data_IF_209591945907
#
_entry.id   IF_209591945907
#
_cell.length_a   1.000
_cell.length_b   1.000
_cell.length_c   1.000
_cell.angle_alpha   90.00
_cell.angle_beta   90.00
_cell.angle_gamma   90.00
#
_symmetry.space_group_name_H-M   'P 1'
#
loop_
_entity.id
_entity.type
_entity.pdbx_description
1 polymer ?
#
# COMPACT_ATOMS: atom_id res chain seq x y z
N UNK A 1 -10.53 -1.52 22.10
CA UNK A 1 -11.33 -1.10 20.79
C UNK A 1 -11.19 -2.89 19.82
N UNK A 2 -12.12 -3.10 19.38
CA UNK A 2 -12.31 -4.43 18.33
C UNK A 2 -12.40 -4.21 16.89
N UNK A 3 -11.24 -5.51 16.39
CA UNK A 3 -10.69 -4.66 14.70
C UNK A 3 -10.89 -6.13 14.01
N UNK A 4 -11.68 -5.45 12.86
CA UNK A 4 -11.64 -6.59 11.55
C UNK A 4 -9.92 -6.47 10.93
N UNK A 5 -9.33 -7.60 10.70
CA UNK A 5 -8.36 -7.06 10.03
C UNK A 5 -8.50 -7.97 8.54
N UNK A 6 -7.80 -7.23 7.37
CA UNK A 6 -8.11 -7.92 6.09
C UNK A 6 -6.81 -8.14 5.21
N UNK A 7 -6.58 -8.97 4.22
CA UNK A 7 -5.49 -8.86 3.26
C UNK A 7 -5.74 -9.15 2.09
N UNK A 8 -6.03 -8.35 1.05
CA UNK A 8 -6.17 -8.43 -0.41
C UNK A 8 -4.87 -8.94 -0.95
N UNK A 9 -5.39 -9.92 -2.00
CA UNK A 9 -4.26 -10.88 -2.38
C UNK A 9 -4.96 -11.34 -3.65
N UNK A 10 -4.11 -11.35 -4.73
CA UNK A 10 -4.09 -11.80 -5.98
C UNK A 10 -3.01 -12.32 -6.64
N UNK A 11 -2.73 -13.29 -6.75
CA UNK A 11 -1.40 -14.31 -6.79
C UNK A 11 -0.32 -13.46 -6.02
N UNK A 12 -0.44 -13.92 -4.74
CA UNK A 12 0.43 -13.73 -3.73
C UNK A 12 -0.04 -14.87 -2.84
N UNK A 13 0.57 -16.17 -3.56
CA UNK A 13 0.87 -17.63 -2.44
C UNK A 13 1.93 -17.34 -2.28
N UNK A 14 3.12 -16.76 -2.58
CA UNK A 14 4.58 -16.80 -1.85
C UNK A 14 4.68 -16.21 -0.20
N UNK A 15 4.19 -15.34 -0.17
CA UNK A 15 3.82 -13.61 0.51
C UNK A 15 3.10 -14.28 1.42
N UNK A 16 1.36 -14.83 1.45
CA UNK A 16 0.23 -14.49 2.18
C UNK A 16 0.82 -14.81 3.41
N UNK A 17 1.17 -16.29 3.87
CA UNK A 17 1.38 -16.52 4.92
C UNK A 17 2.22 -15.83 5.91
N UNK A 18 2.91 -15.02 5.61
CA UNK A 18 4.10 -14.29 6.70
C UNK A 18 2.91 -13.12 6.78
N UNK A 19 2.47 -12.58 5.45
CA UNK A 19 1.60 -11.63 6.02
C UNK A 19 0.87 -11.67 6.81
N UNK A 20 -0.28 -13.01 6.80
CA UNK A 20 -1.27 -13.72 8.12
C UNK A 20 -0.58 -13.47 9.27
N UNK A 21 0.96 -14.17 9.24
CA UNK A 21 1.46 -14.60 10.81
C UNK A 21 1.86 -13.19 11.30
N UNK A 22 2.05 -12.10 10.12
CA UNK A 22 2.33 -10.86 11.16
C UNK A 22 1.14 -10.31 11.14
N UNK A 23 -0.34 -10.18 11.43
CA UNK A 23 -1.16 -9.66 11.47
C UNK A 23 -1.74 -10.63 12.68
N UNK A 24 -1.49 -12.00 12.66
CA UNK A 24 -2.11 -12.60 13.87
C UNK A 24 -1.15 -12.44 14.94
N UNK A 25 0.30 -11.88 15.29
CA UNK A 25 1.40 -11.49 15.84
C UNK A 25 1.62 -10.40 16.52
N UNK A 26 0.20 -9.57 16.45
CA UNK A 26 0.15 -8.09 16.94
C UNK A 26 -0.09 -8.52 18.32
N UNK A 27 0.87 -7.08 19.42
CA UNK A 27 0.52 -6.97 20.53
C UNK A 27 -0.43 -6.61 21.00
N UNK A 28 -1.66 -6.42 20.04
CA UNK A 28 -3.25 -6.03 20.26
C UNK A 28 -4.06 -7.16 19.07
N UNK A 29 -3.94 -8.50 19.00
CA UNK A 29 -4.81 -9.09 17.76
C UNK A 29 -5.95 -8.69 17.26
N UNK A 30 -6.54 -8.72 16.00
CA UNK A 30 -7.64 -8.71 15.34
C UNK A 30 -8.72 -9.57 16.04
N UNK A 31 -9.97 -9.49 16.18
CA UNK A 31 -11.01 -10.72 16.26
C UNK A 31 -10.92 -11.25 15.61
N UNK A 32 -11.45 -10.56 14.30
CA UNK A 32 -11.32 -11.47 13.02
C UNK A 32 -10.13 -11.16 12.54
N UNK A 33 -9.90 -12.16 10.92
CA UNK A 33 -9.02 -11.95 10.03
C UNK A 33 -9.08 -12.43 8.80
N UNK A 34 -9.31 -12.20 7.91
CA UNK A 34 -9.73 -12.67 6.65
C UNK A 34 -9.35 -12.21 5.33
N UNK A 35 -8.56 -12.95 4.38
CA UNK A 35 -8.28 -13.13 3.15
C UNK A 35 -9.22 -12.37 2.15
N UNK A 36 -9.37 -11.57 1.28
CA UNK A 36 -10.12 -10.85 -0.12
C UNK A 36 -9.49 -11.51 -1.60
N UNK A 37 -9.26 -12.54 -1.87
CA UNK A 37 -8.48 -12.84 -3.02
C UNK A 37 -9.85 -12.52 -4.35
N UNK A 38 -8.89 -11.88 -4.80
CA UNK A 38 -9.15 -11.37 -6.10
C UNK A 38 -9.09 -11.80 -7.63
N UNK A 39 -9.65 -13.02 -7.43
CA UNK A 39 -9.55 -13.89 -8.43
C UNK A 39 -8.49 -14.25 -8.87
N UNK A 40 -7.34 -14.63 -7.91
CA UNK A 40 -6.10 -15.65 -8.45
C UNK A 40 -6.23 -16.76 -8.78
N UNK A 41 -5.13 -16.81 -9.99
CA UNK A 41 -4.76 -18.18 -10.48
C UNK A 41 -5.31 -19.38 -9.87
N UNK A 42 -4.49 -19.26 -9.28
CA UNK A 42 -3.45 -19.95 -8.15
C UNK A 42 -4.56 -20.49 -6.73
N UNK A 43 -5.15 -21.50 -6.18
CA UNK A 43 -5.55 -21.46 -4.64
C UNK A 43 -4.90 -20.90 -3.20
N UNK A 44 -5.19 -19.82 -2.96
CA UNK A 44 -4.68 -19.77 -1.80
C UNK A 44 -4.53 -20.73 -1.04
N UNK A 45 -3.65 -20.86 -0.05
CA UNK A 45 -3.50 -22.30 0.95
C UNK A 45 -4.41 -21.59 1.46
N UNK A 46 -5.12 -22.91 2.42
CA UNK A 46 -5.82 -22.88 3.74
C UNK A 46 -4.69 -22.75 4.86
N UNK A 47 -5.19 -21.25 5.79
CA UNK A 47 -4.36 -20.97 7.10
C UNK A 47 -5.50 -20.95 7.77
N UNK A 48 -5.09 -21.75 9.06
CA UNK A 48 -6.18 -21.91 10.60
C UNK A 48 -6.87 -20.72 11.20
N UNK A 49 -7.80 -20.50 11.23
CA UNK A 49 -8.38 -18.86 11.65
C UNK A 49 -8.60 -18.17 10.51
N UNK A 50 -8.43 -18.43 9.46
CA UNK A 50 -8.70 -17.49 8.64
C UNK A 50 -9.56 -17.43 7.81
N UNK A 51 -10.83 -16.62 6.98
CA UNK A 51 -11.64 -16.62 6.66
C UNK A 51 -11.06 -16.44 5.05
N UNK A 52 -11.74 -16.93 3.60
CA UNK A 52 -11.18 -16.37 2.23
C UNK A 52 -12.55 -16.12 1.52
N UNK A 53 -12.84 -15.10 1.38
CA UNK A 53 -13.84 -14.02 0.33
C UNK A 53 -12.88 -13.87 -0.84
N UNK A 54 -13.76 -14.84 -1.58
CA UNK A 54 -12.95 -15.22 -3.32
C UNK A 54 -14.11 -14.14 -4.25
N UNK A 55 -13.56 -13.16 -4.85
CA UNK A 55 -13.95 -12.41 -6.06
C UNK A 55 -13.88 -13.29 -7.12
N UNK A 56 -15.11 -14.02 -7.84
CA UNK A 56 -15.30 -14.76 -9.33
C UNK A 56 -14.27 -14.40 -10.02
N UNK A 57 -13.80 -13.05 -10.52
CA UNK A 57 -12.49 -12.74 -11.30
C UNK A 57 -11.38 -11.57 -10.63
N UNK A 58 -10.75 -11.41 -11.26
CA UNK A 58 -9.78 -9.99 -10.34
C UNK A 58 -10.10 -8.82 -11.44
N UNK A 59 -10.63 -8.13 -9.84
CA UNK A 59 -11.49 -6.93 -10.54
C UNK A 59 -10.51 -5.39 -10.00
N UNK A 60 -9.40 -5.97 -9.36
CA UNK A 60 -8.66 -4.85 -8.98
C UNK A 60 -8.55 -4.40 -7.81
N UNK A 61 -7.79 -3.65 -6.75
CA UNK A 61 -7.40 -3.42 -5.62
C UNK A 61 -8.89 -2.61 -4.90
N UNK A 62 -9.64 -1.65 -5.76
CA UNK A 62 -10.83 -1.32 -5.22
C UNK A 62 -11.45 -2.31 -5.17
N UNK A 63 -11.94 -3.17 -5.83
CA UNK A 63 -13.24 -4.05 -5.70
C UNK A 63 -12.57 -5.01 -4.65
N UNK A 64 -11.65 -5.30 -4.31
CA UNK A 64 -11.17 -5.97 -3.33
C UNK A 64 -11.46 -5.34 -1.96
N UNK A 65 -10.90 -4.08 -1.66
CA UNK A 65 -11.15 -2.98 -0.33
C UNK A 65 -12.29 -3.03 -0.23
N UNK A 66 -13.44 -1.95 -1.23
CA UNK A 66 -14.60 -2.31 -1.08
C UNK A 66 -15.42 -3.37 -0.06
N UNK A 67 -15.19 -4.62 -1.20
CA UNK A 67 -15.44 -5.95 -0.80
C UNK A 67 -15.09 -5.97 1.14
N UNK A 68 -14.21 -5.73 1.45
CA UNK A 68 -13.66 -6.08 2.43
C UNK A 68 -14.35 -5.51 3.82
N UNK A 69 -14.54 -4.21 3.03
CA UNK A 69 -15.09 -3.20 3.84
C UNK A 69 -16.86 -3.94 4.45
N UNK A 70 -17.50 -4.13 3.59
CA UNK A 70 -18.87 -5.20 3.53
C UNK A 70 -18.49 -6.38 4.54
N UNK A 71 -17.81 -7.21 4.37
CA UNK A 71 -17.48 -8.63 5.14
C UNK A 71 -16.75 -8.45 6.46
N UNK A 72 -16.48 -7.21 6.99
CA UNK A 72 -15.88 -6.99 7.79
C UNK A 72 -17.09 -6.43 8.68
N UNK A 73 -16.58 -7.36 10.12
CA UNK A 73 -17.30 -6.80 11.37
C UNK A 73 -17.56 -6.09 12.09
N UNK A 74 -16.22 -5.45 12.70
CA UNK A 74 -15.94 -4.61 13.70
C UNK A 74 -15.83 -3.13 13.06
N UNK A 75 -16.08 -2.09 13.69
CA UNK A 75 -16.19 -0.72 13.22
C UNK A 75 -14.29 0.05 12.77
N UNK A 76 -13.53 -1.07 13.61
CA UNK A 76 -12.43 -0.58 12.92
C UNK A 76 -11.63 -1.44 11.64
N UNK A 77 -11.27 -1.18 11.19
CA UNK A 77 -10.55 -2.27 10.02
C UNK A 77 -9.63 -2.12 9.42
N UNK A 78 -8.25 -3.12 10.02
CA UNK A 78 -6.66 -3.10 9.30
C UNK A 78 -6.80 -3.91 8.16
N UNK A 79 -6.23 -2.72 7.07
CA UNK A 79 -6.10 -3.36 5.64
C UNK A 79 -4.35 -3.83 5.90
N UNK A 80 -4.03 -4.82 5.43
CA UNK A 80 -2.75 -5.20 5.24
C UNK A 80 -2.28 -5.97 3.73
N UNK A 81 -1.65 -5.11 2.42
CA UNK A 81 -0.97 -6.21 1.95
C UNK A 81 -0.33 -7.10 1.65
N UNK A 82 -0.65 -8.16 0.77
CA UNK A 82 0.15 -9.52 0.98
C UNK A 82 1.52 -9.61 0.75
N UNK A 83 2.02 -8.71 0.32
CA UNK A 83 3.57 -8.56 0.45
C UNK A 83 4.09 -7.91 1.22
N UNK A 84 3.31 -7.36 2.86
CA UNK A 84 3.90 -6.79 4.04
C UNK A 84 3.78 -7.47 5.09
N UNK A 85 4.83 -7.35 5.66
CA UNK A 85 4.79 -7.50 7.47
C UNK A 85 4.63 -6.44 8.04
N UNK A 86 3.36 -6.46 8.78
CA UNK A 86 3.42 -5.31 10.27
C UNK A 86 4.09 -5.46 10.96
N UNK A 87 4.89 -4.70 11.90
CA UNK A 87 5.68 -4.44 12.66
C UNK A 87 4.38 -4.46 14.13
N UNK A 88 4.90 -5.73 15.06
CA UNK A 88 4.23 -6.13 16.11
C UNK A 88 3.35 -4.98 16.91
N UNK A 89 3.83 -3.98 17.10
CA UNK A 89 2.95 -2.48 17.83
C UNK A 89 2.39 -2.16 16.85
N UNK A 90 2.16 -2.42 15.65
CA UNK A 90 1.14 -1.70 14.76
C UNK A 90 0.06 -1.49 15.49
N UNK A 91 -0.93 -1.88 15.44
CA UNK A 91 -2.28 -2.28 15.85
C UNK A 91 -2.17 -1.12 17.54
N UNK A 92 -1.59 -1.77 18.49
CA UNK A 92 -1.18 -0.90 19.74
C UNK A 92 -1.08 0.56 19.68
N UNK A 93 -0.21 1.04 18.87
CA UNK A 93 0.41 2.58 18.27
C UNK A 93 -1.01 3.07 17.90
N UNK A 94 -1.79 2.39 16.90
CA UNK A 94 -2.88 2.98 16.01
C UNK A 94 -4.46 3.03 16.75
N UNK A 95 -4.80 1.72 17.80
CA UNK A 95 -5.92 2.56 18.15
C UNK A 95 -6.11 3.67 18.79
N UNK A 96 -5.33 4.15 19.67
CA UNK A 96 -5.64 5.21 20.40
C UNK A 96 -6.04 6.68 19.65
N UNK A 97 -5.50 7.25 18.39
CA UNK A 97 -5.79 7.72 17.50
C UNK A 97 -7.45 7.64 17.27
N UNK A 98 -7.98 6.60 17.01
CA UNK A 98 -9.60 6.01 16.96
C UNK A 98 -10.86 6.45 18.34
N UNK A 99 -9.90 7.03 19.54
CA UNK A 99 -10.39 8.25 20.49
C UNK A 99 -11.21 9.18 19.69
N UNK A 100 -10.41 9.75 19.21
CA UNK A 100 -10.96 10.90 18.06
C UNK A 100 -12.16 10.82 16.96
N UNK A 101 -13.07 10.94 16.99
CA UNK A 101 -14.26 10.38 16.69
C UNK A 101 -14.33 10.86 14.86
N UNK A 102 -13.64 11.82 15.15
CA UNK A 102 -13.33 12.64 13.67
C UNK A 102 -12.15 11.86 13.17
N UNK A 103 -11.35 11.12 13.65
CA UNK A 103 -10.51 10.13 12.89
C UNK A 103 -10.79 9.14 12.04
N UNK A 104 -10.71 8.87 10.65
CA UNK A 104 -11.42 8.04 9.83
C UNK A 104 -10.10 7.34 9.42
N UNK A 105 -8.86 7.72 9.28
CA UNK A 105 -7.82 6.69 9.01
C UNK A 105 -6.15 7.32 9.62
N UNK A 106 -5.89 6.04 10.00
CA UNK A 106 -4.63 6.02 10.33
C UNK A 106 -3.56 5.15 9.06
N UNK A 107 -2.18 5.67 9.01
CA UNK A 107 -1.53 4.66 8.06
C UNK A 107 -0.23 4.58 8.18
N UNK A 108 0.88 3.79 8.07
CA UNK A 108 1.83 3.50 8.47
C UNK A 108 3.21 4.14 6.77
N UNK A 109 4.06 3.84 7.48
CA UNK A 109 5.35 3.71 6.77
C UNK A 109 5.61 2.45 6.29
N UNK A 110 5.75 2.56 4.47
CA UNK A 110 6.29 0.92 3.98
C UNK A 110 7.87 1.47 4.25
N UNK A 111 8.15 0.10 4.56
CA UNK A 111 9.81 0.17 4.95
C UNK A 111 10.46 -1.09 4.02
N UNK A 112 11.53 -0.71 3.39
CA UNK A 112 12.19 -2.07 3.01
C UNK A 112 13.20 -2.83 3.55
N UNK A 113 12.80 -4.02 3.91
CA UNK A 113 13.29 -4.48 4.71
C UNK A 113 14.79 -4.78 4.41
N UNK A 114 15.21 -5.42 2.67
CA UNK A 114 16.32 -5.82 1.98
C UNK A 114 16.71 -4.82 1.59
N UNK A 115 18.34 -3.97 1.75
CA UNK A 115 18.73 -3.39 0.70
C UNK A 115 20.18 -3.79 -0.11
N UNK A 116 20.27 -5.05 -0.37
CA UNK A 116 21.20 -5.68 -0.81
C UNK A 116 21.53 -5.77 -1.85
N UNK A 117 20.55 -5.09 -2.72
CA UNK A 117 20.21 -5.39 -4.42
C UNK A 117 19.56 -3.64 -4.84
N UNK A 118 20.33 -3.40 -6.28
CA UNK A 118 20.39 -2.46 -6.93
C UNK A 118 18.81 -1.66 -6.43
N UNK A 119 17.67 -2.88 -7.10
CA UNK A 119 16.28 -2.76 -6.99
C UNK A 119 15.89 -2.54 -5.81
N UNK A 120 16.28 -2.82 -4.55
CA UNK A 120 15.57 -2.91 -3.29
C UNK A 120 16.03 -1.60 -2.53
N UNK A 121 17.46 -1.35 -3.10
CA UNK A 121 17.64 -0.12 -3.08
C UNK A 121 17.05 1.16 -3.38
N UNK A 122 16.69 0.99 -4.70
CA UNK A 122 16.20 1.94 -5.54
C UNK A 122 14.70 2.24 -4.99
N UNK A 123 14.08 1.00 -4.84
CA UNK A 123 12.63 0.98 -3.91
C UNK A 123 12.77 2.10 -2.91
N UNK A 124 13.44 1.45 -1.95
CA UNK A 124 13.23 2.13 -0.61
C UNK A 124 13.66 3.73 -0.63
N UNK A 125 14.34 4.17 -1.66
CA UNK A 125 14.83 5.51 -1.56
C UNK A 125 13.28 6.27 -2.38
N UNK A 126 13.40 5.73 -3.85
CA UNK A 126 12.13 6.21 -4.76
C UNK A 126 10.72 6.07 -4.09
N UNK A 127 10.08 4.75 -4.11
CA UNK A 127 8.93 4.46 -3.46
C UNK A 127 8.98 4.64 -2.30
N UNK A 128 9.52 4.19 -1.50
CA UNK A 128 9.38 4.52 0.17
C UNK A 128 9.32 5.37 0.87
N UNK A 129 10.68 6.10 0.26
CA UNK A 129 11.46 6.99 1.13
C UNK A 129 12.29 6.89 2.70
N UNK A 130 12.79 5.68 2.35
CA UNK A 130 13.11 4.72 4.16
C UNK A 130 15.00 5.44 3.76
N UNK A 131 15.63 6.63 3.09
CA UNK A 131 16.55 7.20 3.01
C UNK A 131 16.61 8.79 4.09
N UNK A 132 15.02 8.89 3.97
CA UNK A 132 14.74 10.43 5.42
C UNK A 132 14.12 10.00 6.39
N UNK A 133 14.05 10.72 7.39
CA UNK A 133 13.31 10.57 8.32
C UNK A 133 11.95 10.75 8.13
N UNK A 134 11.02 10.16 8.84
CA UNK A 134 9.60 10.34 8.65
C UNK A 134 8.99 11.42 9.70
N UNK A 135 8.38 12.26 9.41
CA UNK A 135 7.50 13.11 10.58
C UNK A 135 5.84 12.53 10.69
N UNK A 136 5.42 12.77 11.43
CA UNK A 136 3.80 12.80 11.64
C UNK A 136 3.34 13.74 10.75
N UNK A 137 2.19 13.25 10.31
CA UNK A 137 1.51 14.35 9.17
C UNK A 137 0.15 14.05 9.33
N UNK A 138 -0.84 15.06 9.77
CA UNK A 138 -1.93 15.07 9.54
C UNK A 138 -2.42 15.72 8.05
N UNK A 139 -3.43 14.86 7.29
CA UNK A 139 -4.08 15.06 6.37
C UNK A 139 -3.20 14.91 5.13
N UNK A 140 -2.30 13.80 5.21
CA UNK A 140 -1.51 13.42 3.93
C UNK A 140 -2.16 12.43 3.07
N UNK A 141 -2.10 12.31 1.98
CA UNK A 141 -2.50 11.37 1.01
C UNK A 141 -2.96 10.37 1.87
N UNK A 142 -3.76 9.16 1.49
CA UNK A 142 -4.03 7.80 2.28
C UNK A 142 -3.28 6.74 1.19
N UNK A 143 -2.69 6.16 1.83
CA UNK A 143 -1.92 4.92 1.30
C UNK A 143 -2.30 3.52 2.26
N UNK A 144 -2.83 2.96 1.56
CA UNK A 144 -3.35 1.30 2.05
C UNK A 144 -2.79 0.65 2.01
N UNK A 145 -1.59 0.65 1.93
CA UNK A 145 -0.64 -0.74 1.95
C UNK A 145 -0.54 -1.54 3.39
N UNK A 146 -0.40 -0.50 4.80
CA UNK A 146 -0.89 -0.69 5.93
C UNK A 146 -1.44 0.55 6.50
N UNK A 147 -2.83 0.40 7.08
CA UNK A 147 -3.85 1.42 7.56
C UNK A 147 -4.70 0.70 8.80
N UNK A 148 -5.46 1.59 9.59
CA UNK A 148 -6.76 1.42 9.74
C UNK A 148 -7.46 2.31 9.77
N UNK A 149 -8.80 1.72 9.55
CA UNK A 149 -9.74 2.84 9.10
C UNK A 149 -10.97 2.89 10.36
N UNK A 150 -12.01 3.69 9.96
CA UNK A 150 -13.20 3.73 10.76
C UNK A 150 -14.29 3.61 9.97
N UNK A 151 -15.46 2.01 9.79
CA UNK A 151 -15.39 1.54 8.67
C UNK A 151 -17.13 2.50 8.59
N UNK A 152 -17.62 2.87 9.56
CA UNK A 152 -18.72 4.18 9.44
C UNK A 152 -18.63 5.11 8.95
N UNK A 153 -17.21 6.57 8.76
CA UNK A 153 -16.21 6.98 7.88
C UNK A 153 -16.23 6.22 6.10
N UNK A 154 -15.82 5.26 6.22
CA UNK A 154 -15.50 4.64 5.20
C UNK A 154 -16.96 5.18 4.40
N UNK A 155 -17.80 4.18 4.60
CA UNK A 155 -19.26 3.99 4.08
C UNK A 155 -19.73 5.37 4.06
N UNK A 156 -20.01 6.61 4.75
CA UNK A 156 -20.44 7.82 4.75
C UNK A 156 -19.81 8.39 4.03
N UNK A 157 -18.67 8.44 2.97
CA UNK A 157 -18.06 9.04 1.83
C UNK A 157 -18.20 7.90 0.69
N UNK A 158 -18.84 7.02 0.49
CA UNK A 158 -19.37 5.80 -0.38
C UNK A 158 -18.44 5.23 -0.57
N UNK A 159 -17.54 4.47 0.58
CA UNK A 159 -16.61 3.55 0.69
C UNK A 159 -15.46 3.66 -0.77
N UNK A 160 -14.82 2.30 -0.76
CA UNK A 160 -13.72 2.42 -1.61
C UNK A 160 -14.40 2.83 -3.16
N UNK A 161 -13.70 3.34 -3.91
CA UNK A 161 -14.31 2.89 -5.25
C UNK A 161 -13.94 1.65 -6.35
N UNK A 162 -14.59 0.49 -6.29
CA UNK A 162 -14.59 -0.43 -6.92
C UNK A 162 -13.90 -0.19 -8.39
N UNK A 163 -14.50 0.55 -9.18
CA UNK A 163 -14.00 0.64 -10.36
C UNK A 163 -12.86 0.90 -10.69
N UNK A 164 -11.86 1.44 -9.53
CA UNK A 164 -10.43 1.91 -9.34
C UNK A 164 -9.51 0.66 -9.62
N UNK A 165 -8.89 0.25 -10.76
CA UNK A 165 -7.75 -0.77 -10.21
C UNK A 165 -6.35 -0.18 -9.70
N UNK A 166 -6.14 1.06 -9.23
CA UNK A 166 -4.80 1.68 -8.39
C UNK A 166 -5.40 3.13 -8.64
N UNK A 167 -4.70 3.71 -7.14
CA UNK A 167 -5.30 4.96 -6.74
C UNK A 167 -6.51 5.28 -5.62
N UNK A 168 -7.62 3.94 -5.21
CA UNK A 168 -8.26 4.04 -5.01
C UNK A 168 -8.36 4.42 -2.92
N UNK A 169 -6.74 3.91 -2.64
CA UNK A 169 -7.02 4.58 -1.69
C UNK A 169 -7.00 6.58 -1.61
N UNK A 170 -6.03 6.95 -2.30
CA UNK A 170 -5.84 8.11 -2.79
C UNK A 170 -7.24 9.03 -2.76
N UNK A 171 -7.83 8.21 -3.99
CA UNK A 171 -9.58 9.21 -4.15
C UNK A 171 -9.99 8.90 -2.31
N UNK A 172 -10.55 7.78 -1.77
CA UNK A 172 -10.78 7.64 -0.73
C UNK A 172 -10.49 9.01 0.41
N UNK A 173 -9.12 8.65 0.58
CA UNK A 173 -8.82 9.95 1.61
C UNK A 173 -8.81 11.19 1.14
N UNK A 174 -8.99 11.65 -0.41
CA UNK A 174 -10.01 12.79 -0.68
C UNK A 174 -11.19 12.82 -0.06
N UNK A 175 -12.21 12.21 -0.32
CA UNK A 175 -13.21 12.31 -0.01
C UNK A 175 -13.45 12.45 1.40
N UNK A 176 -12.75 11.18 2.53
CA UNK A 176 -12.84 11.54 3.66
C UNK A 176 -12.42 13.01 4.34
N UNK A 177 -11.44 13.66 3.65
CA UNK A 177 -10.67 14.92 3.92
C UNK A 177 -11.95 16.15 3.70
N UNK A 178 -12.62 15.84 2.50
CA UNK A 178 -13.16 16.61 1.79
C UNK A 178 -14.56 16.75 2.67
N UNK A 179 -15.01 15.75 3.74
CA UNK A 179 -16.19 15.31 4.76
C UNK A 179 -15.58 15.99 6.20
N UNK A 180 -14.73 16.52 6.22
CA UNK A 180 -14.10 17.10 7.18
C UNK A 180 -13.25 15.78 8.43
N UNK A 181 -13.37 15.02 7.98
CA UNK A 181 -12.37 13.65 8.97
C UNK A 181 -10.93 13.61 8.54
N UNK A 182 -10.04 13.52 9.47
CA UNK A 182 -8.77 13.27 9.85
C UNK A 182 -7.94 11.81 8.98
N UNK A 183 -7.19 11.86 8.55
CA UNK A 183 -6.70 11.06 7.91
C UNK A 183 -4.90 11.36 7.88
N UNK A 184 -4.72 10.25 8.63
CA UNK A 184 -3.22 10.70 9.80
C UNK A 184 -1.87 9.94 9.19
N UNK A 185 -1.07 10.29 8.89
CA UNK A 185 0.15 9.43 8.69
C UNK A 185 1.16 9.21 9.78
N UNK A 186 1.26 8.05 10.98
CA UNK A 186 2.32 7.65 11.72
C UNK A 186 3.43 7.03 11.28
N UNK A 187 4.57 7.19 11.37
CA UNK A 187 5.59 6.62 11.00
C UNK A 187 6.26 5.67 12.01
N UNK A 188 5.68 5.68 13.07
CA UNK A 188 6.01 4.85 13.87
C UNK A 188 5.23 3.75 13.82
N UNK A 189 4.16 3.60 12.99
CA UNK A 189 2.95 2.69 12.34
C UNK A 189 3.75 2.00 11.62
N UNK A 190 4.50 1.20 10.94
CA UNK A 190 5.14 0.74 9.88
C UNK A 190 5.18 -0.66 9.60
N UNK A 191 5.14 -1.19 8.63
CA UNK A 191 5.51 -2.49 7.62
C UNK A 191 6.71 -2.99 7.00
N UNK A 192 7.09 -3.74 6.80
CA UNK A 192 8.22 -3.84 6.07
C UNK A 192 7.85 -4.97 4.70
N UNK A 193 8.76 -4.53 3.78
CA UNK A 193 8.68 -5.37 2.30
C UNK A 193 9.61 -5.76 2.23
N UNK A 194 9.85 -7.64 1.71
CA UNK A 194 11.27 -8.23 1.29
C UNK A 194 11.17 -8.79 0.21
N UNK A 195 9.81 -8.02 -0.62
CA UNK A 195 9.84 -8.67 -1.89
C UNK A 195 10.77 -7.97 -3.01
N UNK A 196 11.91 -8.17 -3.17
CA UNK A 196 12.71 -7.93 -3.98
C UNK A 196 12.02 -9.00 -5.65
N UNK A 197 11.48 -7.60 -6.43
CA UNK A 197 11.11 -8.06 -7.65
C UNK A 197 12.08 -7.97 -9.02
N UNK A 198 13.24 -7.28 -8.66
CA UNK A 198 14.41 -7.34 -9.75
C UNK A 198 13.51 -5.75 -10.15
N UNK A 199 14.60 -5.38 -11.30
CA UNK A 199 14.44 -4.33 -11.88
C UNK A 199 13.37 -4.13 -12.44
N UNK A 200 12.41 -5.05 -13.48
CA UNK A 200 11.41 -5.38 -14.24
C UNK A 200 10.23 -5.02 -13.19
N UNK A 201 10.13 -5.68 -12.22
CA UNK A 201 8.83 -5.50 -10.80
C UNK A 201 9.20 -3.91 -10.25
N UNK A 202 10.38 -3.64 -10.35
CA UNK A 202 10.11 -2.15 -9.67
C UNK A 202 9.83 -1.12 -10.91
N UNK A 203 10.08 -0.79 -11.78
CA UNK A 203 9.57 -0.39 -12.80
C UNK A 203 8.28 -0.35 -13.03
N UNK A 204 7.95 -1.59 -13.19
CA UNK A 204 6.50 -1.73 -13.41
C UNK A 204 5.48 -1.22 -12.01
N UNK A 205 5.77 -1.68 -10.76
CA UNK A 205 5.55 -0.62 -9.50
C UNK A 205 5.37 0.82 -10.00
N UNK A 206 6.43 1.64 -10.15
CA UNK A 206 6.62 2.70 -10.55
C UNK A 206 5.58 3.44 -11.49
N UNK A 207 5.74 2.70 -12.83
CA UNK A 207 4.69 3.00 -13.65
C UNK A 207 3.13 2.45 -13.29
N UNK A 208 2.76 1.95 -12.32
CA UNK A 208 1.58 1.81 -11.64
C UNK A 208 1.49 2.63 -11.12
N UNK A 209 1.95 3.36 -10.27
CA UNK A 209 1.89 4.74 -8.80
C UNK A 209 1.77 5.45 -9.63
N UNK A 210 2.67 5.89 -10.35
CA UNK A 210 3.37 7.36 -11.20
C UNK A 210 3.03 7.85 -12.60
N UNK A 211 2.18 6.94 -13.13
CA UNK A 211 1.49 7.48 -14.87
C UNK A 211 -0.13 7.32 -14.48
N UNK A 212 -0.34 8.56 -15.08
CA UNK A 212 -1.92 9.22 -15.23
C UNK A 212 -2.26 8.06 -16.48
N UNK A 213 -3.73 7.89 -16.09
CA UNK A 213 -4.64 7.53 -17.41
C UNK A 213 -4.45 8.07 -18.69
N UNK A 214 -3.55 8.05 -19.65
CA UNK A 214 -3.46 8.56 -21.01
C UNK A 214 -2.58 9.03 -20.50
N UNK A 215 -0.96 8.60 -20.79
CA UNK A 215 0.22 9.11 -20.33
C UNK A 215 0.69 8.91 -21.73
N UNK A 216 1.06 10.21 -22.18
CA UNK A 216 1.35 11.24 -23.23
C UNK A 216 2.83 11.89 -23.70
N UNK A 217 3.07 12.27 -24.02
CA UNK A 217 4.42 12.93 -24.89
C UNK A 217 5.52 13.69 -23.90
N UNK A 218 3.65 14.60 -23.71
CA UNK A 218 4.08 16.07 -22.38
C UNK A 218 5.05 15.20 -21.05
N UNK A 219 3.58 13.83 -21.13
CA UNK A 219 4.15 13.81 -19.70
C UNK A 219 5.21 12.71 -19.71
N UNK A 220 5.98 11.78 -20.75
CA UNK A 220 7.47 11.73 -20.90
C UNK A 220 8.56 12.73 -20.94
N UNK A 221 7.87 13.46 -21.28
CA UNK A 221 9.01 14.77 -21.19
C UNK A 221 8.92 15.00 -19.66
N UNK A 222 7.84 15.57 -18.87
CA UNK A 222 8.25 15.85 -17.74
C UNK A 222 8.88 14.69 -17.24
N UNK A 223 8.59 13.32 -17.03
CA UNK A 223 9.02 12.43 -16.29
C UNK A 223 10.36 12.27 -16.41
N UNK A 224 10.97 12.73 -17.81
CA UNK A 224 12.68 12.24 -18.03
C UNK A 224 12.87 13.23 -17.16
N UNK A 225 12.67 14.61 -17.60
CA UNK A 225 13.52 15.84 -16.49
C UNK A 225 13.45 15.74 -15.40
N UNK A 226 11.93 14.82 -14.56
CA UNK A 226 12.31 14.71 -12.84
C UNK A 226 13.48 13.84 -12.77
N UNK A 227 13.22 12.49 -13.88
CA UNK A 227 14.23 11.50 -13.45
C UNK A 227 15.47 11.62 -13.44
N UNK A 228 15.64 12.74 -14.37
CA UNK A 228 17.25 13.02 -14.43
C UNK A 228 17.88 14.16 -13.30
N UNK A 229 17.05 15.15 -13.12
CA UNK A 229 17.21 16.14 -12.28
C UNK A 229 16.84 15.52 -10.44
N UNK A 230 16.28 14.79 -10.50
CA UNK A 230 15.49 14.40 -9.27
C UNK A 230 16.41 12.97 -8.69
N UNK A 231 16.04 11.65 -9.55
CA UNK A 231 15.57 10.55 -8.88
C UNK A 231 17.40 10.04 -9.53
N UNK A 232 18.13 10.43 -10.54
CA UNK A 232 19.11 10.42 -10.88
C UNK A 232 20.24 10.94 -9.89
N UNK A 233 20.00 12.18 -9.45
CA UNK A 233 20.78 13.05 -8.95
C UNK A 233 20.66 12.54 -7.40
N UNK A 234 19.60 11.91 -6.94
CA UNK A 234 19.37 11.32 -5.78
C UNK A 234 20.04 10.36 -5.62
N UNK A 235 20.45 9.25 -6.84
CA UNK A 235 21.34 7.98 -6.41
C UNK A 235 22.91 8.11 -6.62
N UNK A 236 22.75 9.06 -7.15
CA UNK A 236 24.39 10.03 -7.58
C UNK A 236 25.24 10.56 -6.15
N UNK A 237 24.03 10.73 -5.88
CA UNK A 237 24.75 11.36 -4.00
C UNK A 237 24.81 10.41 -3.18
N UNK A 238 24.24 8.95 -3.55
CA UNK A 238 23.79 8.13 -2.11
C UNK A 238 25.21 7.11 -2.64
N UNK A 239 26.36 7.62 -4.07
CA UNK A 239 26.96 6.77 -4.22
C UNK A 239 26.18 5.47 -5.26
N UNK A 240 25.19 5.30 -5.87
CA UNK A 240 24.55 4.13 -5.97
C UNK A 240 24.21 4.48 -7.56
N UNK A 241 25.38 3.89 -8.27
CA UNK A 241 25.06 4.27 -9.75
C UNK A 241 24.50 3.23 -10.17
N UNK A 242 24.22 1.68 -9.76
CA UNK A 242 23.57 0.98 -10.52
C UNK A 242 21.56 1.34 -10.38
N UNK A 243 21.46 2.30 -9.46
CA UNK A 243 20.35 2.86 -8.69
C UNK A 243 19.90 3.73 -10.02
N UNK A 244 20.62 4.43 -10.36
CA UNK A 244 20.70 5.85 -11.67
C UNK A 244 20.04 5.00 -12.44
N UNK A 245 20.97 3.71 -12.94
CA UNK A 245 20.22 3.49 -14.31
C UNK A 245 19.19 2.85 -13.99
N UNK A 246 18.09 2.52 -12.88
CA UNK A 246 16.90 2.17 -12.62
C UNK A 246 16.27 3.00 -12.92
N UNK A 247 16.64 4.53 -12.41
CA UNK A 247 16.13 5.78 -12.59
C UNK A 247 15.61 6.30 -14.08
N UNK A 248 17.02 6.40 -14.40
CA UNK A 248 16.76 6.01 -16.39
C UNK A 248 15.88 5.38 -16.89
N UNK A 249 15.62 4.24 -16.76
CA UNK A 249 14.84 3.36 -17.71
C UNK A 249 13.31 3.48 -17.30
N UNK A 250 13.17 4.49 -15.51
CA UNK A 250 11.64 4.70 -15.45
C UNK A 250 10.86 5.24 -16.35
N UNK A 251 11.39 6.30 -17.13
CA UNK A 251 10.47 7.34 -17.98
C UNK A 251 9.91 6.26 -19.14
N UNK A 252 11.10 5.78 -19.68
CA UNK A 252 10.90 4.96 -20.88
C UNK A 252 10.24 3.63 -20.85
N UNK A 253 10.03 3.11 -19.47
CA UNK A 253 9.10 1.93 -18.97
C UNK A 253 7.73 2.27 -19.27
N UNK A 254 7.41 3.68 -18.45
CA UNK A 254 6.25 4.37 -18.88
C UNK A 254 5.78 4.41 -19.74
N UNK A 255 6.32 5.27 -20.72
CA UNK A 255 5.54 5.13 -22.03
C UNK A 255 6.26 4.16 -23.07
N UNK A 256 6.45 2.76 -23.05
CA UNK A 256 5.93 1.72 -23.91
C UNK A 256 5.06 1.43 -22.87
N UNK A 257 4.82 1.00 -21.78
CA UNK A 257 3.67 0.14 -21.51
C UNK A 257 2.27 0.97 -21.24
N UNK A 258 2.49 2.51 -21.33
CA UNK A 258 1.39 3.06 -21.18
C UNK A 258 0.28 3.97 -22.49
N UNK A 259 0.78 3.37 -23.17
CA UNK A 259 0.48 3.78 -24.92
C UNK A 259 -0.51 3.66 -25.17
#
# INVERSE_FOLDING_TARGET
MQVSAYIPCYNAQATIREAVSSVLGQDHPPQEIFIVDDGSTERIPELQGVRIVRLAANQGRGAARARAMQEARYELVLGCDASLLLDRAFLSLALPWFEDERVAAVFGWIKEAGLSTASSRWQGRHLFRSDIVQHLIFEKTLASGCFVVRRSSVESVGGFEHMLRSGEDAHLGKRLRAAGFKVIFDPRLFARTESDKGILGVLERYSRWNSPDGFGVWDYLRQINYSLKVMVAADLKAGDIPSAFISLLCPHYQFWTRR
#
